data_IF_312503041562
#
_entry.id   IF_312503041562
#
_cell.length_a   1.000
_cell.length_b   1.000
_cell.length_c   1.000
_cell.angle_alpha   90.00
_cell.angle_beta   90.00
_cell.angle_gamma   90.00
#
_symmetry.space_group_name_H-M   'P 1'
#
loop_
_entity.id
_entity.type
_entity.pdbx_description
1 polymer ?
#
# COMPACT_ATOMS: atom_id res chain seq x y z
N UNK A 1 -7.37 18.71 -1.10
CA UNK A 1 -7.77 18.28 -2.86
C UNK A 1 -8.59 17.38 -2.55
N UNK A 2 -10.32 17.99 -3.20
CA UNK A 2 -11.49 17.06 -3.21
C UNK A 2 -11.37 16.22 -4.59
N UNK A 3 -10.86 14.68 -4.19
CA UNK A 3 -11.19 14.31 -5.49
C UNK A 3 -12.65 14.56 -6.49
N UNK A 4 -12.13 14.75 -7.82
CA UNK A 4 -13.24 15.02 -8.85
C UNK A 4 -14.77 14.22 -8.48
N UNK A 5 -15.97 14.77 -8.75
CA UNK A 5 -16.98 14.00 -8.10
C UNK A 5 -17.58 13.35 -9.60
N UNK A 6 -17.56 12.03 -9.63
CA UNK A 6 -18.19 11.53 -11.08
C UNK A 6 -19.52 12.04 -11.26
N UNK A 7 -19.78 11.95 -12.42
CA UNK A 7 -20.93 12.88 -13.06
C UNK A 7 -22.72 12.80 -12.87
N UNK A 8 -22.63 11.68 -11.65
CA UNK A 8 -23.72 11.38 -11.43
C UNK A 8 -24.57 11.50 -9.83
N UNK A 9 -23.49 12.72 -9.07
CA UNK A 9 -24.21 12.79 -8.27
C UNK A 9 -24.23 11.95 -6.82
N UNK A 10 -24.53 11.06 -7.16
CA UNK A 10 -25.08 9.61 -5.74
C UNK A 10 -23.97 9.62 -5.06
N UNK A 11 -23.60 9.31 -4.02
CA UNK A 11 -22.48 8.67 -2.55
C UNK A 11 -22.57 6.98 -3.23
N UNK A 12 -22.57 6.95 -4.68
CA UNK A 12 -22.83 4.85 -4.67
C UNK A 12 -21.59 4.25 -4.17
N UNK A 13 -20.49 4.74 -3.85
CA UNK A 13 -19.30 4.02 -3.27
C UNK A 13 -19.38 4.23 -1.65
N UNK A 14 -20.28 3.18 -1.27
CA UNK A 14 -20.18 2.95 0.19
C UNK A 14 -18.01 2.89 0.35
N UNK A 15 -17.90 2.90 1.54
CA UNK A 15 -16.54 2.90 2.55
C UNK A 15 -16.36 1.59 2.76
N UNK A 16 -15.20 1.41 2.04
CA UNK A 16 -14.42 0.20 2.42
C UNK A 16 -13.89 0.32 3.82
N UNK A 17 -14.09 -1.04 4.66
CA UNK A 17 -13.40 -0.70 5.58
C UNK A 17 -12.19 -2.20 5.45
N UNK A 18 -10.68 -1.50 6.18
CA UNK A 18 -9.54 -2.36 5.46
C UNK A 18 -9.52 -3.10 7.20
N UNK A 19 -8.81 -4.37 7.48
CA UNK A 19 -8.14 -4.12 8.42
C UNK A 19 -7.15 -5.11 7.99
N UNK A 20 -5.68 -4.75 8.07
CA UNK A 20 -4.62 -5.61 7.46
C UNK A 20 -3.69 -6.16 8.55
N UNK A 21 -3.35 -7.70 8.55
CA UNK A 21 -2.45 -8.52 9.29
C UNK A 21 -1.20 -8.99 8.50
N UNK A 22 -0.23 -10.04 8.91
CA UNK A 22 0.40 -9.99 8.68
C UNK A 22 0.36 -11.13 7.58
N UNK A 23 0.27 -10.84 6.33
CA UNK A 23 -0.10 -11.53 5.03
C UNK A 23 -1.46 -12.08 4.61
N UNK A 24 -2.53 -10.82 5.14
CA UNK A 24 -3.66 -10.76 5.14
C UNK A 24 -4.42 -9.77 4.78
N UNK A 25 -5.26 -9.13 3.99
CA UNK A 25 -5.96 -8.02 3.60
C UNK A 25 -7.22 -8.66 4.43
N UNK A 26 -7.99 -7.96 4.70
CA UNK A 26 -9.65 -8.13 5.25
C UNK A 26 -10.41 -6.96 4.50
N UNK A 27 -10.85 -7.38 3.97
CA UNK A 27 -12.01 -6.10 3.59
C UNK A 27 -13.12 -6.38 3.90
N UNK A 28 -14.03 -5.47 4.32
CA UNK A 28 -15.94 -5.37 4.66
C UNK A 28 -16.00 -3.84 3.38
N UNK A 29 -17.49 -4.48 2.88
CA UNK A 29 -18.14 -3.44 2.07
C UNK A 29 -17.52 -3.10 0.62
N UNK A 30 -16.37 -4.10 -0.08
CA UNK A 30 -15.91 -4.30 -0.92
C UNK A 30 -16.91 -4.11 -2.23
N UNK A 31 -17.90 -5.10 -2.00
CA UNK A 31 -18.76 -4.94 -3.51
C UNK A 31 -18.47 -6.70 -3.77
N UNK A 32 -18.62 -7.01 -5.46
CA UNK A 32 -18.56 -7.88 -5.79
C UNK A 32 -19.33 -9.23 -5.18
N UNK A 33 -20.65 -8.72 -4.99
CA UNK A 33 -21.41 -10.21 -4.52
C UNK A 33 -20.90 -10.28 -3.29
N UNK A 34 -19.84 -10.13 -2.13
CA UNK A 34 -20.09 -9.65 -0.91
C UNK A 34 -21.18 -9.46 -0.37
N UNK A 35 -22.11 -10.22 1.01
CA UNK A 35 -22.71 -9.72 1.63
C UNK A 35 -21.93 -8.63 2.62
N UNK A 36 -23.29 -7.66 3.13
CA UNK A 36 -22.38 -6.10 3.36
C UNK A 36 -22.35 -6.36 4.97
N UNK A 37 -22.70 -7.49 5.58
CA UNK A 37 -22.41 -7.63 7.16
C UNK A 37 -21.08 -8.64 7.24
N UNK A 38 -20.35 -8.76 5.95
CA UNK A 38 -19.36 -10.97 5.97
C UNK A 38 -17.84 -9.48 5.74
N UNK A 39 -16.92 -10.25 5.75
CA UNK A 39 -15.37 -9.79 5.06
C UNK A 39 -14.95 -10.59 4.20
N UNK A 40 -14.33 -10.62 3.91
CA UNK A 40 -13.63 -11.03 2.49
C UNK A 40 -12.02 -11.51 3.19
N UNK A 41 -11.60 -12.63 3.01
CA UNK A 41 -10.16 -12.48 3.44
C UNK A 41 -9.05 -12.69 2.38
N UNK A 42 -7.95 -12.08 1.79
CA UNK A 42 -7.37 -11.68 0.79
C UNK A 42 -6.01 -12.69 1.29
N UNK A 43 -5.25 -13.15 0.73
CA UNK A 43 -3.97 -13.41 0.80
C UNK A 43 -3.09 -12.32 0.22
N UNK A 44 -2.52 -11.65 0.82
CA UNK A 44 -1.97 -10.30 -0.04
C UNK A 44 -0.37 -11.29 -0.84
N UNK A 45 0.04 -11.89 -0.83
CA UNK A 45 1.42 -13.02 -1.61
C UNK A 45 0.88 -13.14 -2.98
N UNK A 46 -0.65 -13.79 -2.54
CA UNK A 46 -1.51 -14.18 -3.87
C UNK A 46 -1.67 -13.34 -5.35
N UNK A 47 -1.66 -11.80 -4.51
CA UNK A 47 -1.73 -10.31 -5.26
C UNK A 47 -0.62 -9.81 -6.25
N UNK A 48 -0.86 -10.27 -7.13
CA UNK A 48 0.23 -9.95 -8.72
C UNK A 48 0.78 -8.53 -8.23
N UNK A 49 0.58 -7.78 -7.22
CA UNK A 49 1.42 -6.57 -7.07
C UNK A 49 1.74 -6.27 -5.72
N UNK A 50 1.45 -7.74 -5.05
CA UNK A 50 1.79 -7.70 -3.78
C UNK A 50 0.84 -6.81 -2.31
N UNK A 51 -0.22 -6.63 -3.08
CA UNK A 51 -1.14 -5.29 -2.33
C UNK A 51 -0.34 -3.78 -2.47
N UNK A 52 0.51 -3.76 -3.14
CA UNK A 52 1.17 -2.19 -3.03
C UNK A 52 0.09 -1.17 -4.04
N UNK A 53 -0.81 -1.79 -4.67
CA UNK A 53 -1.75 -0.87 -5.53
C UNK A 53 -3.19 -1.52 -5.00
N UNK A 54 -3.66 -2.83 -5.14
CA UNK A 54 -4.90 -3.48 -5.41
C UNK A 54 -5.65 -3.10 -3.82
N UNK A 55 -4.86 -3.41 -2.66
CA UNK A 55 -5.73 -3.05 -1.53
C UNK A 55 -5.36 -1.43 -1.39
N UNK A 56 -5.54 -0.90 -2.38
CA UNK A 56 -5.05 0.96 -2.13
C UNK A 56 -4.31 1.23 -1.72
N UNK A 57 -3.08 0.85 -1.43
CA UNK A 57 -1.52 1.64 -0.76
C UNK A 57 -1.43 1.46 1.00
N UNK A 58 -2.22 0.89 1.14
CA UNK A 58 -2.32 0.58 2.71
C UNK A 58 -1.64 0.08 3.67
N UNK A 59 -0.63 -0.07 3.07
CA UNK A 59 0.38 -0.87 4.03
C UNK A 59 1.14 0.03 4.54
N UNK A 60 1.87 0.99 5.62
CA UNK A 60 2.47 1.72 5.71
C UNK A 60 4.08 0.96 6.15
N UNK A 61 3.83 -0.63 6.32
CA UNK A 61 5.19 -1.18 6.50
C UNK A 61 5.55 -1.71 5.23
N UNK A 62 5.20 -2.66 4.64
CA UNK A 62 5.68 -2.47 3.21
C UNK A 62 5.88 -1.41 2.48
N UNK A 63 5.57 -0.42 2.38
CA UNK A 63 5.66 0.85 1.85
C UNK A 63 7.51 1.58 2.66
N UNK A 64 7.35 1.22 3.83
CA UNK A 64 8.80 1.35 4.68
C UNK A 64 9.85 0.48 4.25
N UNK A 65 9.53 -0.65 4.21
CA UNK A 65 10.96 -2.23 3.50
C UNK A 65 11.24 -1.90 2.42
N UNK A 66 9.99 -0.79 1.65
CA UNK A 66 10.48 -0.98 0.28
C UNK A 66 12.07 0.30 -0.01
N UNK A 67 12.10 1.21 1.15
CA UNK A 67 13.49 1.53 1.26
C UNK A 67 14.84 0.88 1.62
N UNK A 68 14.32 0.22 1.91
CA UNK A 68 15.47 -1.17 2.58
C UNK A 68 15.94 -1.96 0.84
N UNK A 69 15.50 -1.81 -0.21
CA UNK A 69 15.97 -2.04 -1.44
C UNK A 69 16.81 -1.02 -2.30
N UNK A 70 16.85 0.56 -1.33
CA UNK A 70 17.64 1.87 -2.12
C UNK A 70 18.89 1.59 -2.79
N UNK A 71 18.28 1.54 -4.19
CA UNK A 71 19.93 1.70 -4.97
C UNK A 71 20.86 3.29 -4.65
N UNK A 72 20.28 4.08 -4.92
CA UNK A 72 20.54 5.82 -4.82
C UNK A 72 19.61 6.21 -3.60
N UNK A 73 20.10 6.91 -2.59
CA UNK A 73 19.32 8.13 -2.13
C UNK A 73 19.92 9.02 -1.82
N UNK A 74 19.87 10.31 -2.74
CA UNK A 74 20.23 11.28 -2.27
C UNK A 74 19.29 12.73 -1.79
N UNK A 75 20.20 13.24 -0.55
CA UNK A 75 19.60 14.17 0.10
C UNK A 75 19.48 15.17 -0.81
N UNK A 76 17.96 16.29 -0.07
CA UNK A 76 17.06 17.02 -1.01
C UNK A 76 17.47 18.70 -0.16
N UNK A 77 17.14 18.60 0.98
CA UNK A 77 17.46 19.39 1.72
C UNK A 77 16.22 19.33 2.78
N UNK A 78 16.08 20.49 3.75
CA UNK A 78 15.09 20.61 5.05
C UNK A 78 13.94 21.20 4.86
N UNK A 79 12.77 20.63 5.06
CA UNK A 79 11.37 21.29 4.77
C UNK A 79 10.46 20.76 6.08
N UNK A 80 9.02 21.06 5.62
CA UNK A 80 8.81 20.45 6.61
C UNK A 80 6.95 19.81 6.38
N UNK A 81 7.23 18.96 7.18
CA UNK A 81 5.57 18.09 6.90
C UNK A 81 4.53 17.95 8.36
N UNK A 82 3.29 18.57 8.06
CA UNK A 82 2.32 18.83 8.95
C UNK A 82 3.34 19.64 10.60
N UNK A 83 3.81 20.71 9.65
CA UNK A 83 4.30 21.30 10.84
C UNK A 83 5.47 21.10 11.70
N UNK A 84 6.10 19.58 11.44
CA UNK A 84 7.76 19.06 11.53
C UNK A 84 8.74 18.57 10.49
N UNK A 85 9.78 18.85 11.71
CA UNK A 85 10.86 19.63 10.89
C UNK A 85 11.37 17.91 10.26
N UNK A 86 11.82 17.98 8.73
CA UNK A 86 12.04 16.62 8.21
C UNK A 86 13.34 16.97 6.88
N UNK A 87 14.38 16.14 6.90
CA UNK A 87 14.84 16.11 6.01
C UNK A 87 14.18 15.22 4.91
N UNK A 88 14.64 15.87 3.28
CA UNK A 88 14.09 15.33 2.25
C UNK A 88 15.03 14.54 1.49
N UNK A 89 14.82 13.12 1.09
CA UNK A 89 15.52 12.26 0.37
C UNK A 89 14.53 12.22 -0.50
N UNK A 90 15.43 11.75 -1.87
CA UNK A 90 15.20 11.20 -3.44
C UNK A 90 16.01 10.52 -3.53
N UNK A 91 15.33 9.14 -4.42
CA UNK A 91 16.12 8.06 -4.88
C UNK A 91 15.16 7.24 -5.86
N UNK A 92 16.11 5.76 -6.03
CA UNK A 92 15.44 4.77 -6.48
C UNK A 92 15.52 3.31 -5.70
N UNK A 93 14.47 2.91 -5.47
CA UNK A 93 14.40 1.42 -4.71
C UNK A 93 13.90 0.02 -5.83
N UNK A 94 14.83 -1.15 -5.20
CA UNK A 94 14.61 -2.09 -5.69
C UNK A 94 13.86 -3.29 -5.86
N UNK A 95 13.03 -3.42 -6.09
CA UNK A 95 11.85 -4.71 -5.38
C UNK A 95 12.13 -5.68 -4.88
N UNK A 96 12.96 -6.26 -5.96
CA UNK A 96 14.06 -7.77 -5.61
C UNK A 96 15.27 -7.26 -4.56
N UNK A 97 15.81 -6.61 -4.66
CA UNK A 97 16.66 -6.32 -3.32
C UNK A 97 15.46 -5.90 -1.89
N UNK A 98 14.58 -4.59 -1.61
CA UNK A 98 13.93 -4.62 -0.59
C UNK A 98 13.21 -5.85 0.03
N UNK A 99 12.70 -7.57 -1.23
CA UNK A 99 12.11 -8.13 -0.75
C UNK A 99 13.69 -9.31 -0.20
N UNK A 100 14.76 -8.77 -0.61
CA UNK A 100 16.06 -9.92 -0.08
C UNK A 100 15.82 -9.40 1.51
N UNK A 101 15.95 -8.60 1.49
CA UNK A 101 16.11 -7.16 3.10
C UNK A 101 14.87 -7.34 3.80
N UNK A 102 13.65 -7.90 3.73
CA UNK A 102 12.46 -7.66 4.29
C UNK A 102 12.25 -8.82 5.03
N UNK A 103 11.83 -8.14 6.43
CA UNK A 103 11.17 -9.13 7.79
C UNK A 103 10.02 -10.42 6.90
N UNK A 104 9.80 -11.60 7.35
CA UNK A 104 9.60 -12.81 6.76
C UNK A 104 8.27 -12.38 5.73
N UNK A 105 7.11 -11.69 6.86
CA UNK A 105 5.53 -11.35 6.25
C UNK A 105 5.82 -11.02 5.02
N UNK A 106 6.75 -9.85 5.05
CA UNK A 106 6.69 -8.92 3.76
C UNK A 106 7.41 -9.78 2.54
N UNK A 107 7.97 -10.17 2.86
CA UNK A 107 9.00 -10.80 2.12
C UNK A 107 8.06 -11.56 0.47
N UNK A 108 7.62 -12.47 1.23
CA UNK A 108 6.32 -13.04 -0.06
C UNK A 108 5.77 -11.88 -0.91
N UNK A 109 5.43 -11.04 0.12
CA UNK A 109 4.44 -9.65 -0.71
C UNK A 109 5.42 -9.27 -1.58
N UNK A 110 6.66 -8.19 -1.42
CA UNK A 110 7.10 -7.44 -1.96
C UNK A 110 7.73 -8.65 -3.42
N UNK A 111 8.08 -9.87 -3.06
CA UNK A 111 8.35 -11.30 -4.02
C UNK A 111 7.58 -11.05 -5.28
N UNK A 112 5.99 -10.95 -4.74
CA UNK A 112 4.97 -11.00 -5.32
C UNK A 112 4.91 -9.99 -6.22
N UNK A 113 5.01 -8.63 -5.68
CA UNK A 113 5.09 -7.36 -6.31
C UNK A 113 6.10 -7.01 -7.25
N UNK A 114 7.63 -7.64 -7.07
CA UNK A 114 8.73 -7.53 -7.97
C UNK A 114 8.15 -8.30 -9.93
N UNK A 115 7.49 -9.36 -9.19
CA UNK A 115 6.98 -9.88 -10.49
C UNK A 115 5.94 -9.29 -10.90
N UNK A 116 5.02 -8.51 -10.28
CA UNK A 116 3.76 -7.77 -11.18
C UNK A 116 3.84 -6.72 -11.67
N UNK A 117 5.28 -6.21 -11.07
CA UNK A 117 5.60 -4.46 -11.86
C UNK A 117 6.34 -4.62 -13.18
N UNK A 118 6.27 -3.63 -14.06
CA UNK A 118 6.85 -3.42 -15.56
C UNK A 118 8.44 -3.16 -14.85
N UNK A 119 8.34 -2.62 -13.78
CA UNK A 119 9.72 -2.09 -13.73
C UNK A 119 10.00 -2.67 -12.01
N UNK A 120 11.27 -3.19 -12.05
CA UNK A 120 11.79 -3.54 -10.39
C UNK A 120 11.83 -2.22 -9.82
N UNK A 121 12.98 -0.94 -10.57
CA UNK A 121 13.13 0.17 -9.73
C UNK A 121 11.77 1.35 -9.78
N UNK A 122 12.20 1.47 -8.31
CA UNK A 122 10.75 2.28 -7.66
C UNK A 122 11.35 3.71 -7.11
N UNK A 123 11.17 4.91 -8.02
CA UNK A 123 11.34 5.93 -7.91
C UNK A 123 11.12 6.55 -6.56
N UNK A 124 11.61 7.21 -6.04
CA UNK A 124 11.08 7.17 -4.01
C UNK A 124 10.98 9.11 -3.62
N UNK A 125 10.77 9.55 -2.89
CA UNK A 125 10.72 10.63 -2.05
C UNK A 125 10.40 10.04 -0.67
N UNK A 126 11.63 10.42 0.28
CA UNK A 126 11.22 10.14 1.96
C UNK A 126 11.37 11.17 2.68
N UNK A 127 10.99 10.87 3.80
CA UNK A 127 10.95 13.03 4.36
C UNK A 127 10.83 11.89 6.00
N UNK A 128 12.22 12.16 6.88
CA UNK A 128 12.47 11.75 7.70
C UNK A 128 12.46 12.58 8.98
N UNK A 129 12.33 12.74 9.94
CA UNK A 129 12.15 13.37 11.35
C UNK A 129 13.74 12.98 11.67
N UNK A 130 13.86 14.04 12.38
CA UNK A 130 15.64 14.08 13.53
C UNK A 130 15.31 12.75 14.28
N UNK A 131 14.41 12.01 14.37
CA UNK A 131 14.65 10.72 15.26
C UNK A 131 14.76 9.74 13.93
N UNK A 132 14.64 10.24 12.47
CA UNK A 132 14.79 9.15 11.69
C UNK A 132 13.54 8.24 11.27
N UNK A 133 12.23 8.65 11.63
CA UNK A 133 11.04 7.93 11.27
C UNK A 133 10.75 8.65 10.46
N UNK A 134 10.04 8.18 9.17
CA UNK A 134 9.44 8.33 8.04
C UNK A 134 8.26 9.17 8.68
N UNK A 135 7.69 10.52 8.09
CA UNK A 135 6.86 11.21 8.74
C UNK A 135 6.22 11.13 6.99
N UNK A 136 6.57 11.43 5.97
CA UNK A 136 5.87 11.46 4.37
C UNK A 136 7.06 10.05 3.62
N UNK A 137 6.36 8.94 2.79
CA UNK A 137 7.08 8.38 1.47
C UNK A 137 5.99 8.92 0.28
N UNK A 138 6.59 9.03 -0.53
CA UNK A 138 5.88 8.81 -1.80
C UNK A 138 6.31 7.71 -3.06
N UNK A 139 5.56 6.28 -3.62
CA UNK A 139 6.16 5.78 -4.78
C UNK A 139 5.50 6.09 -5.75
N UNK A 140 6.88 5.88 -7.15
CA UNK A 140 6.08 5.95 -8.03
C UNK A 140 6.14 4.49 -9.09
N UNK A 141 5.31 3.80 -8.96
CA UNK A 141 4.84 2.75 -9.52
C UNK A 141 4.55 2.58 -10.95
N UNK A 142 4.96 1.47 -11.65
CA UNK A 142 4.10 1.17 -13.30
C UNK A 142 4.17 -0.27 -13.13
N UNK A 143 2.48 -0.63 -13.50
CA UNK A 143 1.95 -1.75 -13.54
C UNK A 143 1.47 -2.34 -14.86
N UNK A 144 1.83 -3.41 -15.42
CA UNK A 144 0.98 -3.82 -16.01
C UNK A 144 -0.48 -4.59 -16.55
N UNK A 145 -1.20 -3.82 -16.45
CA UNK A 145 -2.57 -4.02 -16.21
C UNK A 145 -2.89 -5.41 -17.65
N UNK A 146 -3.39 -6.84 -17.20
CA UNK A 146 -3.59 -7.58 -17.99
C UNK A 146 -4.63 -7.74 -19.09
N UNK A 147 -5.95 -6.40 -18.97
CA UNK A 147 -6.87 -6.19 -19.50
C UNK A 147 -6.84 -5.16 -20.51
N UNK A 148 -5.93 -4.23 -20.34
CA UNK A 148 -6.02 -2.88 -21.10
C UNK A 148 -4.28 -3.35 -21.81
N UNK A 149 -3.78 -2.64 -22.88
CA UNK A 149 -2.38 -2.88 -23.42
C UNK A 149 -1.60 -1.78 -23.42
N UNK A 150 -1.17 -1.42 -21.79
CA UNK A 150 -0.60 -0.33 -21.70
C UNK A 150 0.04 -0.18 -20.73
N UNK A 151 1.13 0.35 -19.73
CA UNK A 151 1.29 0.26 -18.19
C UNK A 151 0.40 1.47 -17.53
N UNK A 152 0.24 1.26 -16.41
CA UNK A 152 -0.90 2.32 -15.47
C UNK A 152 0.11 2.73 -14.57
N UNK A 153 0.56 3.61 -14.73
CA UNK A 153 1.50 4.67 -13.53
C UNK A 153 0.74 5.04 -12.20
N UNK A 154 1.27 5.05 -11.45
CA UNK A 154 0.70 4.79 -9.60
C UNK A 154 1.64 5.47 -8.75
N UNK A 155 1.11 6.68 -8.53
CA UNK A 155 1.68 7.19 -7.55
C UNK A 155 1.01 6.87 -6.11
N UNK A 156 1.56 6.16 -5.19
CA UNK A 156 1.44 6.17 -3.54
C UNK A 156 2.47 7.40 -2.95
N UNK A 157 1.24 7.91 -1.85
CA UNK A 157 1.58 8.94 -0.66
C UNK A 157 1.12 8.34 0.46
N UNK A 158 2.05 7.58 1.77
CA UNK A 158 1.47 7.83 2.81
C UNK A 158 2.40 8.96 3.84
N UNK A 159 1.37 9.21 4.60
CA UNK A 159 1.17 10.15 5.89
C UNK A 159 1.60 9.41 6.92
N UNK A 160 2.98 9.42 7.85
CA UNK A 160 2.35 8.94 9.13
C UNK A 160 2.73 9.81 10.22
N UNK A 161 2.14 9.23 10.97
CA UNK A 161 1.63 10.53 12.41
C UNK A 161 1.45 9.45 13.76
N UNK A 162 1.03 10.35 15.26
CA UNK A 162 0.76 9.49 16.08
C UNK A 162 1.79 8.46 16.77
N UNK A 163 3.46 7.95 16.34
CA UNK A 163 3.80 7.59 16.49
C UNK A 163 3.52 6.80 18.30
N UNK A 164 3.77 5.81 18.15
CA UNK A 164 3.43 5.15 19.48
C UNK A 164 2.14 5.22 20.51
N UNK A 165 1.35 5.88 19.45
CA UNK A 165 0.07 5.33 19.99
C UNK A 165 -0.67 4.32 20.08
N UNK A 166 -1.36 3.92 21.07
CA UNK A 166 -2.20 2.50 21.46
C UNK A 166 -3.37 2.60 20.35
N UNK A 167 -3.33 1.21 19.72
CA UNK A 167 -4.26 1.06 18.90
C UNK A 167 -4.77 0.13 18.92
N UNK A 168 -6.18 -0.41 19.42
CA UNK A 168 -7.16 -2.17 19.63
C UNK A 168 -7.61 -2.10 18.18
N UNK A 169 -7.02 -3.41 17.88
CA UNK A 169 -7.59 -4.16 16.27
C UNK A 169 -8.48 -5.40 16.54
N UNK A 170 -9.44 -5.41 16.68
CA UNK A 170 -10.17 -6.92 16.47
C UNK A 170 -10.98 -7.44 15.04
N UNK A 171 -9.60 -8.64 14.64
CA UNK A 171 -9.78 -9.34 13.94
C UNK A 171 -11.26 -9.81 13.51
N UNK A 172 -12.07 -9.79 12.27
CA UNK A 172 -13.36 -10.97 12.28
C UNK A 172 -13.33 -11.85 12.76
N UNK A 173 -14.30 -12.58 13.36
CA UNK A 173 -14.54 -14.05 13.95
C UNK A 173 -14.67 -15.08 12.36
N UNK A 174 -14.42 -16.60 12.49
CA UNK A 174 -14.37 -17.50 11.25
C UNK A 174 -16.00 -17.24 10.71
N UNK A 175 -16.88 -16.94 11.34
CA UNK A 175 -18.10 -16.49 10.77
C UNK A 175 -18.64 -15.36 10.18
N UNK A 176 -17.65 -14.74 10.56
CA UNK A 176 -18.27 -13.36 9.46
C UNK A 176 -17.00 -13.30 8.38
N UNK A 177 -16.43 -13.86 8.03
CA UNK A 177 -15.68 -13.93 6.26
C UNK A 177 -16.54 -15.18 5.78
N UNK A 178 -16.63 -14.19 4.51
CA UNK A 178 -17.57 -14.87 3.60
C UNK A 178 -16.74 -16.03 2.77
N UNK A 179 -17.74 -17.44 2.93
CA UNK A 179 -16.76 -18.62 1.69
C UNK A 179 -17.33 -18.64 0.83
N UNK A 180 -18.21 -17.92 0.06
CA UNK A 180 -18.45 -18.03 -0.82
C UNK A 180 -17.48 -17.16 -2.25
N UNK A 181 -18.12 -17.68 -3.58
CA UNK A 181 -17.31 -16.90 -4.36
C UNK A 181 -17.74 -16.26 -4.28
N UNK A 182 -16.11 -14.87 -4.90
CA UNK A 182 -16.63 -13.44 -4.76
C UNK A 182 -15.95 -13.27 -6.72
N UNK A 183 -17.23 -12.54 -7.62
CA UNK A 183 -17.13 -12.41 -9.06
C UNK A 183 -15.53 -11.46 -9.05
N UNK A 184 -14.69 -11.75 -9.90
CA UNK A 184 -14.23 -11.03 -10.22
C UNK A 184 -14.62 -10.05 -11.36
N UNK A 185 -13.91 -8.80 -11.25
CA UNK A 185 -14.37 -7.59 -11.50
C UNK A 185 -13.62 -7.44 -12.34
#
# INVERSE_FOLDING_TARGET
>A
MLLPQDPAGAREHRSITELLAPGALFMKNRGAGVPADKWVRVDTASLSDGNLVTGGVTDPYAAAELLRGARTATYVGRTEVAGEPVRHYRGTADLGLAAKSASGVNRAQLRAAARGFATAAVPFDAYLDDQGRIRKIRHRFSFVNGQRKGTVAVASTTLLYAFGAPVRVRLPEAGDIFAGKIAEG
#
